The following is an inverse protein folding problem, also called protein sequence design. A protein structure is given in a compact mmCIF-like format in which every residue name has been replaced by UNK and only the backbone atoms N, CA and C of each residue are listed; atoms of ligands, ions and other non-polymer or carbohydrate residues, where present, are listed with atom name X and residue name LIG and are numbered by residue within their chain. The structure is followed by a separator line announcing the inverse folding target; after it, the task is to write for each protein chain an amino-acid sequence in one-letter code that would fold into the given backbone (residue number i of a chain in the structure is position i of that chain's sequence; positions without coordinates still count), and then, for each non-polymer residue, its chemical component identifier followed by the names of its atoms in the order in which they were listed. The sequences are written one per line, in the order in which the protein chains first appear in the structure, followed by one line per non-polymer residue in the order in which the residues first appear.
data_IF_543895550044
#
_entry.id   IF_543895550044
#
_cell.length_a   1.000
_cell.length_b   1.000
_cell.length_c   1.000
_cell.angle_alpha   90.00
_cell.angle_beta   90.00
_cell.angle_gamma   90.00
#
_symmetry.space_group_name_H-M   'P 1'
#
loop_
_entity.id
_entity.type
_entity.pdbx_description
1 polymer ?
#
# COMPACT_ATOMS: atom_id res chain seq x y z
N UNK A 1 5.79 0.50 23.36
CA UNK A 1 5.73 -0.69 23.42
C UNK A 1 5.14 -1.74 22.04
N UNK A 2 4.70 -1.81 21.25
CA UNK A 2 4.26 -2.56 20.00
C UNK A 2 5.35 -2.20 18.83
N UNK A 3 5.89 -1.07 18.78
CA UNK A 3 7.40 -0.93 17.71
C UNK A 3 8.65 -1.34 18.78
N UNK A 4 8.07 -1.61 20.04
CA UNK A 4 9.78 -1.71 20.68
C UNK A 4 9.53 -3.21 20.69
N UNK A 5 8.66 -4.46 20.59
CA UNK A 5 8.54 -5.70 20.50
C UNK A 5 8.72 -6.16 18.83
N UNK A 6 8.32 -5.25 18.48
CA UNK A 6 9.09 -5.67 16.46
C UNK A 6 10.45 -5.21 15.78
N UNK A 7 10.70 -4.01 17.26
CA UNK A 7 12.60 -3.95 16.78
C UNK A 7 13.27 -4.81 17.31
N UNK A 8 12.88 -5.50 18.83
CA UNK A 8 13.37 -6.62 19.36
C UNK A 8 13.47 -7.82 18.38
N UNK A 9 12.49 -8.45 18.04
CA UNK A 9 12.12 -9.61 17.01
C UNK A 9 12.86 -9.27 15.97
N UNK A 10 13.26 -8.29 15.37
CA UNK A 10 14.33 -7.68 14.53
C UNK A 10 15.62 -8.21 14.44
N UNK A 11 15.66 -7.69 15.75
CA UNK A 11 16.88 -7.80 16.66
C UNK A 11 17.83 -9.41 16.89
N UNK A 12 16.71 -9.91 16.85
CA UNK A 12 16.85 -11.13 17.56
C UNK A 12 17.32 -11.92 16.26
N UNK A 13 16.08 -12.19 15.40
CA UNK A 13 15.82 -13.11 14.26
C UNK A 13 16.42 -11.94 12.95
N UNK A 14 17.48 -11.32 12.80
CA UNK A 14 17.68 -10.57 11.74
C UNK A 14 17.75 -11.18 10.44
N UNK A 15 18.05 -12.48 10.15
CA UNK A 15 18.35 -13.41 9.50
C UNK A 15 16.88 -13.68 8.56
N UNK A 16 15.89 -13.35 9.32
CA UNK A 16 14.44 -14.06 8.79
C UNK A 16 13.79 -12.68 9.03
N UNK A 17 13.59 -11.14 9.92
CA UNK A 17 13.02 -10.37 9.58
C UNK A 17 13.98 -9.05 9.48
N UNK A 18 14.46 -8.78 8.57
CA UNK A 18 15.19 -7.91 8.23
C UNK A 18 14.97 -6.47 9.04
N UNK A 19 14.02 -6.12 8.65
CA UNK A 19 13.20 -4.74 9.30
C UNK A 19 11.64 -4.97 9.46
N UNK A 20 11.19 -4.12 10.23
CA UNK A 20 9.60 -3.94 10.61
C UNK A 20 9.53 -2.69 10.21
N UNK A 21 7.93 -2.21 10.16
CA UNK A 21 7.07 -1.57 10.03
C UNK A 21 6.15 -0.84 11.08
N UNK A 22 6.66 0.06 11.36
CA UNK A 22 6.22 0.78 12.67
C UNK A 22 4.42 0.97 12.71
N UNK A 23 3.80 0.95 13.50
CA UNK A 23 2.77 1.27 13.75
C UNK A 23 2.44 2.71 14.61
N UNK A 24 1.32 3.28 14.19
CA UNK A 24 1.70 5.05 14.91
C UNK A 24 -0.30 5.20 15.38
N UNK A 25 0.26 6.48 16.58
CA UNK A 25 -0.72 6.67 17.35
C UNK A 25 -1.89 7.83 17.12
N UNK A 26 -2.19 7.54 15.19
CA UNK A 26 -3.02 8.41 14.70
C UNK A 26 -4.16 9.21 14.90
N UNK A 27 -4.58 8.86 16.33
CA UNK A 27 -5.50 9.56 17.04
C UNK A 27 -4.66 11.12 17.64
N UNK A 28 -3.42 11.27 17.98
CA UNK A 28 -2.56 11.97 18.34
C UNK A 28 -1.71 12.82 17.35
N UNK A 29 -1.65 13.56 16.65
CA UNK A 29 -0.71 14.11 15.24
C UNK A 29 0.71 14.43 16.19
N UNK A 30 0.28 15.24 17.13
CA UNK A 30 2.11 15.21 17.25
C UNK A 30 2.69 13.68 18.34
N UNK A 31 1.85 13.46 18.79
CA UNK A 31 2.67 12.09 19.33
C UNK A 31 2.98 11.08 18.09
N UNK A 32 1.83 11.20 17.35
CA UNK A 32 2.58 10.61 15.83
C UNK A 32 3.82 10.78 15.03
N UNK A 33 3.78 12.04 15.07
CA UNK A 33 5.02 12.52 14.13
C UNK A 33 6.59 12.46 15.44
N UNK A 34 6.65 12.50 16.68
CA UNK A 34 6.91 12.07 17.67
C UNK A 34 7.74 10.71 17.18
N UNK A 35 6.65 9.31 17.11
CA UNK A 35 6.88 8.51 16.94
C UNK A 35 7.64 7.71 16.25
N UNK A 36 7.31 8.20 14.89
CA UNK A 36 7.58 8.41 13.67
C UNK A 36 9.05 8.50 13.69
N UNK A 37 9.31 9.57 14.04
CA UNK A 37 11.02 9.90 14.20
C UNK A 37 11.63 8.73 15.19
N UNK A 38 10.89 8.58 16.37
CA UNK A 38 11.58 7.68 17.37
C UNK A 38 11.34 6.05 16.89
N UNK A 39 10.92 5.51 15.48
CA UNK A 39 10.68 4.08 15.55
C UNK A 39 11.45 4.52 14.07
N UNK A 40 11.69 5.19 13.55
CA UNK A 40 12.78 5.35 11.96
C UNK A 40 14.03 5.32 12.60
N UNK A 41 14.86 6.47 13.18
CA UNK A 41 15.93 6.61 14.13
C UNK A 41 16.61 5.98 15.10
N UNK A 42 15.34 5.66 15.95
CA UNK A 42 15.89 4.91 17.19
C UNK A 42 15.88 3.67 17.02
N UNK A 43 14.70 3.15 16.36
CA UNK A 43 14.39 1.26 16.46
C UNK A 43 14.81 0.73 14.93
N UNK A 44 14.74 1.40 14.08
CA UNK A 44 15.47 1.17 12.82
C UNK A 44 14.49 0.63 11.68
N UNK A 45 12.67 1.36 12.48
CA UNK A 45 11.93 1.23 11.45
C UNK A 45 12.52 1.75 9.90
N UNK A 46 11.72 0.83 8.99
CA UNK A 46 11.92 0.94 7.47
C UNK A 46 10.41 1.64 6.84
N UNK A 47 9.85 2.07 7.94
CA UNK A 47 8.49 2.61 7.31
C UNK A 47 7.22 2.83 8.17
N UNK A 48 6.06 3.21 7.74
CA UNK A 48 4.42 2.79 8.58
C UNK A 48 3.72 2.43 8.16
N UNK A 49 2.91 1.86 8.92
CA UNK A 49 1.84 1.19 8.25
C UNK A 49 0.70 2.21 8.56
N UNK A 50 -0.43 2.70 7.96
CA UNK A 50 -1.79 3.69 7.51
C UNK A 50 -2.76 3.06 7.56
N UNK A 51 -3.60 2.88 8.67
CA UNK A 51 -5.32 2.25 7.61
C UNK A 51 -5.91 3.38 7.03
N UNK A 52 -6.56 3.00 5.81
CA UNK A 52 -7.43 4.30 4.98
C UNK A 52 -8.05 5.08 5.58
N UNK A 53 -8.49 4.97 6.73
CA UNK A 53 -9.10 6.20 7.44
C UNK A 53 -9.00 6.41 9.44
N UNK A 54 -8.90 7.00 9.58
CA UNK A 54 -8.43 6.92 11.46
C UNK A 54 -9.87 7.70 12.23
N UNK A 55 -10.40 6.95 12.71
CA UNK A 55 -11.44 6.82 13.39
C UNK A 55 -12.87 7.43 12.65
N UNK A 56 -12.78 6.73 11.26
CA UNK A 56 -14.16 7.53 10.11
C UNK A 56 -13.24 8.90 9.55
N UNK A 57 -12.64 9.32 9.78
CA UNK A 57 -11.94 10.51 8.86
C UNK A 57 -10.78 9.83 7.94
N UNK A 58 -11.24 10.80 6.26
CA UNK A 58 -9.91 10.13 5.79
C UNK A 58 -8.60 10.77 5.66
N UNK A 59 -7.35 10.09 5.39
CA UNK A 59 -6.19 10.32 5.16
C UNK A 59 -5.86 11.57 4.30
N UNK A 60 -6.72 12.11 3.66
CA UNK A 60 -6.96 12.91 3.09
C UNK A 60 -7.01 14.62 3.75
N UNK A 61 -7.61 14.46 5.20
CA UNK A 61 -7.91 15.42 5.69
C UNK A 61 -6.95 16.54 6.15
N UNK A 62 -6.55 17.83 5.86
CA UNK A 62 -5.57 18.38 6.17
C UNK A 62 -4.78 18.49 7.78
N UNK A 63 -4.83 17.78 8.84
CA UNK A 63 -4.11 17.11 10.07
C UNK A 63 -3.78 16.26 9.73
N UNK A 64 -3.72 15.41 8.90
CA UNK A 64 -2.97 14.09 8.59
C UNK A 64 -1.61 14.52 7.54
N UNK A 65 -2.09 15.51 6.95
CA UNK A 65 -0.89 16.09 5.62
C UNK A 65 0.77 16.12 6.40
N UNK A 66 0.55 16.57 7.95
CA UNK A 66 2.70 16.42 8.19
C UNK A 66 2.87 14.79 8.39
N UNK A 67 1.92 14.04 8.47
CA UNK A 67 2.56 12.84 9.04
C UNK A 67 2.91 11.90 7.53
N UNK A 68 2.57 12.80 5.92
CA UNK A 68 2.90 12.20 4.61
C UNK A 68 4.34 13.24 4.46
N UNK A 69 4.35 15.03 5.16
CA UNK A 69 5.47 15.19 5.11
C UNK A 69 6.87 14.94 5.83
N UNK A 70 6.13 14.09 6.88
CA UNK A 70 7.28 13.85 7.37
C UNK A 70 8.09 12.07 7.08
N UNK A 71 7.04 11.33 6.31
CA UNK A 71 7.31 10.06 5.78
C UNK A 71 8.31 10.64 4.58
N UNK A 72 8.42 11.81 3.52
CA UNK A 72 8.76 12.17 2.77
C UNK A 72 9.97 12.21 3.30
N UNK A 73 10.45 13.32 4.33
CA UNK A 73 11.65 14.00 4.75
C UNK A 73 12.33 12.93 5.55
N UNK A 74 11.81 11.37 5.58
CA UNK A 74 12.55 10.48 6.23
C UNK A 74 12.82 9.30 4.88
N UNK A 75 12.10 9.54 3.65
CA UNK A 75 12.32 9.21 2.50
C UNK A 75 11.92 7.58 2.82
N UNK A 76 10.92 7.30 3.18
CA UNK A 76 10.65 6.07 3.61
C UNK A 76 9.49 5.53 3.54
N UNK A 77 8.95 4.24 2.99
CA UNK A 77 7.39 4.11 2.78
C UNK A 77 6.03 4.35 3.53
N UNK A 78 5.47 4.57 3.03
CA UNK A 78 4.03 4.55 3.81
C UNK A 78 3.56 3.23 3.23
N UNK A 79 2.94 1.95 4.08
CA UNK A 79 2.41 0.99 3.82
C UNK A 79 0.90 1.43 4.48
N UNK A 80 -0.44 1.66 3.23
CA UNK A 80 -1.71 1.67 3.27
C UNK A 80 -2.12 0.24 3.11
N UNK A 81 -2.96 0.05 3.74
CA UNK A 81 -3.61 -0.62 4.64
C UNK A 81 -5.54 -1.06 4.69
N UNK A 82 -6.10 -1.21 4.20
CA UNK A 82 -7.76 -1.32 4.51
C UNK A 82 -8.35 -1.87 5.64
N UNK A 83 -8.99 -1.45 6.38
CA UNK A 83 -9.69 -2.01 7.71
C UNK A 83 -10.88 -1.56 7.96
N UNK A 84 -12.12 -1.91 6.67
CA UNK A 84 -12.98 -2.01 6.43
C UNK A 84 -13.82 -3.37 7.56
N UNK A 85 -14.38 -3.11 9.12
CA UNK A 85 -15.30 -3.69 9.66
C UNK A 85 -16.71 -4.53 8.51
N UNK A 86 -17.28 -5.39 10.00
CA UNK A 86 -18.80 -6.31 9.67
C UNK A 86 -19.85 -5.11 9.60
N UNK A 87 -19.66 -3.67 10.02
CA UNK A 87 -20.57 -2.84 10.45
C UNK A 87 -20.21 -1.91 9.51
N UNK A 88 -20.04 -2.13 8.02
CA UNK A 88 -20.38 -0.83 7.13
C UNK A 88 -21.28 -1.71 6.21
N UNK A 89 -22.65 -1.23 6.26
CA UNK A 89 -23.87 -1.86 5.09
C UNK A 89 -23.44 -1.60 3.98
N UNK A 90 -23.76 -3.17 3.51
CA UNK A 90 -24.17 -3.13 1.62
C UNK A 90 -24.94 -1.91 1.04
N UNK A 91 -26.10 -1.69 1.62
CA UNK A 91 -26.94 -1.23 1.39
C UNK A 91 -27.95 -0.69 2.78
N UNK A 92 -28.36 0.50 2.02
CA UNK A 92 -28.71 1.71 3.10
C UNK A 92 -29.77 1.48 3.99
N UNK A 93 -30.73 -0.13 3.96
CA UNK A 93 -31.58 -0.60 4.76
C UNK A 93 -30.79 -1.34 5.77
N UNK A 94 -29.64 -1.41 5.78
CA UNK A 94 -28.79 -3.30 6.36
C UNK A 94 -28.14 -2.15 7.64
N UNK A 95 -27.78 -2.80 8.62
CA UNK A 95 -26.32 -2.19 9.28
C UNK A 95 -25.35 -2.94 9.60
N UNK A 96 -24.95 -4.01 9.03
CA UNK A 96 -23.96 -5.02 8.93
C UNK A 96 -23.94 -5.06 7.48
N UNK A 97 -22.87 -5.46 6.93
CA UNK A 97 -22.14 -6.37 5.95
C UNK A 97 -22.82 -7.35 5.66
N UNK A 98 -23.21 -8.66 4.58
CA UNK A 98 -23.69 -9.93 4.62
C UNK A 98 -22.39 -10.06 3.63
N UNK A 99 -22.19 -11.74 4.06
CA UNK A 99 -21.49 -12.64 3.50
C UNK A 99 -19.93 -12.13 3.16
N UNK A 100 -19.72 -11.23 4.24
CA UNK A 100 -18.12 -10.84 4.31
C UNK A 100 -17.48 -9.70 2.92
N UNK A 101 -18.68 -9.52 2.48
CA UNK A 101 -18.54 -8.39 1.32
C UNK A 101 -17.58 -6.90 1.73
N UNK A 102 -17.39 -6.87 2.97
CA UNK A 102 -16.84 -6.01 3.90
C UNK A 102 -15.50 -6.17 3.58
N UNK A 103 -14.75 -7.03 3.52
CA UNK A 103 -13.86 -7.67 3.61
C UNK A 103 -13.34 -7.76 2.07
N UNK A 104 -13.77 -8.52 1.32
CA UNK A 104 -13.69 -9.16 0.19
C UNK A 104 -13.59 -7.99 -1.04
N UNK A 105 -14.64 -7.33 -1.17
CA UNK A 105 -14.76 -6.32 -2.26
C UNK A 105 -14.53 -5.03 -1.38
N UNK A 106 -14.83 -5.08 0.18
CA UNK A 106 -14.95 -3.82 1.07
C UNK A 106 -13.55 -3.29 0.86
N UNK A 107 -12.54 -4.19 1.04
CA UNK A 107 -10.92 -3.45 1.38
C UNK A 107 -10.59 -3.21 0.14
N UNK A 108 -10.31 -3.91 -0.82
CA UNK A 108 -10.24 -3.10 -1.98
C UNK A 108 -10.53 -1.90 -2.79
N UNK A 109 -11.83 -1.56 -2.24
CA UNK A 109 -12.51 -0.40 -2.99
C UNK A 109 -11.88 1.27 -1.83
N UNK A 110 -11.78 0.25 -0.44
CA UNK A 110 -11.15 1.27 0.53
C UNK A 110 -9.94 1.68 0.08
N UNK A 111 -9.11 0.95 -0.25
CA UNK A 111 -7.63 1.41 -0.60
C UNK A 111 -7.51 1.94 -1.92
N UNK A 112 -8.96 1.78 -3.21
CA UNK A 112 -8.99 2.62 -4.09
C UNK A 112 -9.52 4.17 -4.01
N UNK A 113 -10.80 3.91 -3.08
CA UNK A 113 -10.89 5.45 -2.77
C UNK A 113 -9.88 6.64 -2.03
N UNK A 114 -9.13 5.80 -1.08
CA UNK A 114 -8.64 6.26 -0.23
C UNK A 114 -7.50 6.82 -1.07
N UNK A 115 -6.50 6.50 -1.79
CA UNK A 115 -5.57 7.02 -3.18
C UNK A 115 -5.80 7.72 -3.63
N UNK A 116 -7.32 7.72 -4.07
CA UNK A 116 -8.49 8.42 -5.05
C UNK A 116 -8.30 9.65 -4.45
N UNK A 117 -8.81 9.44 -3.28
CA UNK A 117 -8.68 11.22 -2.36
C UNK A 117 -7.69 11.35 -1.76
N UNK A 118 -6.45 10.92 -1.37
CA UNK A 118 -4.81 11.74 -1.80
C UNK A 118 -4.21 12.06 -2.58
N UNK A 119 -4.79 11.58 -4.10
CA UNK A 119 -4.50 12.00 -5.41
C UNK A 119 -5.27 13.76 -5.50
N UNK A 120 -6.43 13.69 -5.49
CA UNK A 120 -7.50 14.94 -5.66
C UNK A 120 -7.63 15.97 -4.27
N UNK A 121 -6.38 15.70 -3.52
CA UNK A 121 -6.04 16.43 -2.14
C UNK A 121 -5.05 17.18 -2.84
N UNK A 122 -4.17 16.73 -3.75
CA UNK A 122 -3.14 16.96 -4.55
C UNK A 122 -1.84 16.70 -3.65
N UNK A 123 -1.94 15.72 -2.87
CA UNK A 123 -0.70 15.06 -1.58
C UNK A 123 0.88 14.97 -2.73
N UNK A 124 0.33 14.19 -3.69
CA UNK A 124 1.92 14.08 -4.61
C UNK A 124 2.34 15.23 -5.78
N UNK A 125 1.27 16.27 -6.09
CA UNK A 125 1.74 17.99 -6.27
C UNK A 125 2.65 18.11 -5.41
N UNK A 126 2.13 18.14 -4.17
CA UNK A 126 3.38 18.62 -2.73
C UNK A 126 4.25 17.50 -2.36
N UNK A 127 4.65 16.30 -2.10
CA UNK A 127 5.24 15.66 -2.33
C UNK A 127 5.97 14.36 -3.29
N UNK A 128 6.41 14.87 -4.56
CA UNK A 128 6.27 13.95 -5.61
C UNK A 128 7.15 12.39 -5.32
N UNK A 129 8.09 12.73 -4.61
CA UNK A 129 9.07 11.62 -3.98
C UNK A 129 8.11 10.44 -2.83
N UNK A 130 6.87 10.84 -2.63
CA UNK A 130 6.65 10.16 -1.63
C UNK A 130 5.94 8.59 -1.82
N UNK A 131 6.15 7.72 -1.02
CA UNK A 131 6.26 6.34 -1.85
C UNK A 131 5.39 5.96 -0.63
N UNK A 132 4.12 5.52 -1.45
CA UNK A 132 3.05 5.25 -0.74
C UNK A 132 2.98 3.72 -1.62
N UNK A 133 3.15 2.40 -0.76
CA UNK A 133 2.80 1.35 -1.04
C UNK A 133 1.29 0.77 -1.05
N UNK A 134 0.37 0.20 -1.41
CA UNK A 134 -1.16 -0.02 -1.42
C UNK A 134 -1.26 -1.96 -1.84
N UNK A 135 -2.03 -1.83 -0.59
CA UNK A 135 -2.04 -3.82 -0.25
C UNK A 135 -3.21 -4.02 -1.64
N UNK A 136 -3.01 -5.26 -1.59
CA UNK A 136 -3.47 -5.82 -3.03
C UNK A 136 -3.52 -5.71 -4.25
N UNK A 137 -2.20 -5.14 -4.52
CA UNK A 137 -2.47 -4.97 -5.96
C UNK A 137 -2.92 -3.81 -6.46
N UNK A 138 -2.72 -2.58 -5.46
CA UNK A 138 -3.61 -1.34 -5.87
C UNK A 138 -4.63 -1.27 -5.97
N UNK A 139 -5.61 -1.95 -4.92
CA UNK A 139 -7.07 -2.78 -5.06
C UNK A 139 -8.10 -2.77 -6.17
N UNK A 140 -8.38 -2.18 -6.57
CA UNK A 140 -9.30 -1.85 -7.84
C UNK A 140 -9.03 -1.03 -9.00
N UNK A 141 -7.90 -0.29 -8.42
CA UNK A 141 -7.12 0.76 -9.46
C UNK A 141 -6.58 0.02 -10.92
N UNK A 142 -6.06 -1.17 -10.84
CA UNK A 142 -5.62 -1.89 -12.41
C UNK A 142 -6.28 -2.15 -13.14
N UNK A 143 -7.33 -3.20 -12.43
CA UNK A 143 -8.24 -3.30 -12.69
C UNK A 143 -9.90 -2.13 -13.74
N UNK A 144 -9.86 -1.30 -12.98
CA UNK A 144 -10.86 -0.50 -13.58
C UNK A 144 -10.42 0.54 -13.75
N UNK A 145 -9.05 0.61 -14.39
CA UNK A 145 -8.11 2.10 -14.97
C UNK A 145 -9.02 2.75 -16.24
N UNK A 146 -9.84 1.99 -16.75
CA UNK A 146 -10.00 2.44 -18.13
C UNK A 146 -11.61 3.55 -17.52
N UNK A 147 -12.38 2.77 -16.43
CA UNK A 147 -13.17 3.61 -15.60
C UNK A 147 -12.82 5.01 -14.73
N UNK A 148 -11.60 4.46 -13.80
CA UNK A 148 -10.96 5.92 -13.33
C UNK A 148 -10.43 6.88 -14.49
N UNK A 149 -10.07 7.01 -15.51
CA UNK A 149 -9.81 7.52 -16.49
C UNK A 149 -11.48 8.61 -17.49
N UNK A 150 -12.33 7.46 -17.45
CA UNK A 150 -13.51 8.05 -17.73
C UNK A 150 -14.30 8.64 -16.65
N UNK A 151 -13.87 8.81 -15.01
CA UNK A 151 -14.71 8.70 -14.29
C UNK A 151 -14.60 10.20 -13.90
N UNK A 152 -14.53 10.25 -12.94
CA UNK A 152 -14.67 12.01 -11.99
C UNK A 152 -15.17 13.34 -12.59
N UNK A 153 -16.45 13.35 -13.23
CA UNK A 153 -17.41 13.94 -14.11
C UNK A 153 -16.97 14.18 -15.40
N UNK A 154 -15.72 13.48 -15.46
CA UNK A 154 -15.23 13.77 -17.09
C UNK A 154 -16.23 13.18 -18.09
N UNK A 155 -17.28 12.36 -18.18
CA UNK A 155 -18.28 11.45 -18.67
C UNK A 155 -19.63 12.41 -18.76
N UNK A 156 -19.75 13.01 -17.88
CA UNK A 156 -20.83 14.09 -17.63
C UNK A 156 -20.42 15.62 -18.49
N UNK A 157 -19.35 15.97 -17.70
CA UNK A 157 -18.71 17.55 -17.92
C UNK A 157 -17.52 17.88 -18.59
N UNK A 158 -17.17 16.74 -18.73
CA UNK A 158 -15.53 16.79 -19.40
C UNK A 158 -15.15 16.23 -20.95
N UNK A 159 -14.17 15.85 -21.43
CA UNK A 159 -13.55 15.65 -22.95
C UNK A 159 -12.73 14.73 -22.59
N UNK A 160 -11.89 13.96 -23.63
CA UNK A 160 -10.74 13.12 -23.42
C UNK A 160 -9.70 14.10 -23.05
N UNK A 161 -9.32 14.94 -23.45
CA UNK A 161 -8.72 15.84 -22.70
C UNK A 161 -8.52 16.62 -21.22
N UNK A 162 -9.91 17.01 -21.15
CA UNK A 162 -10.24 17.75 -20.09
C UNK A 162 -10.94 16.83 -18.94
N UNK A 163 -10.89 17.08 -17.60
CA UNK A 163 -10.97 16.13 -16.31
C UNK A 163 -11.78 17.61 -15.53
N UNK A 164 -12.91 17.97 -15.74
CA UNK A 164 -13.11 18.83 -14.44
C UNK A 164 -13.04 18.38 -13.12
N UNK A 165 -13.23 17.78 -12.25
CA UNK A 165 -12.84 17.40 -11.08
C UNK A 165 -11.31 17.42 -10.47
N UNK A 166 -10.44 17.35 -11.77
CA UNK A 166 -8.93 17.15 -11.56
C UNK A 166 -8.42 18.84 -11.86
N UNK A 167 -9.44 19.49 -12.52
CA UNK A 167 -8.92 21.17 -12.62
C UNK A 167 -9.49 21.36 -11.42
N UNK A 168 -10.68 21.10 -11.13
CA UNK A 168 -11.07 22.36 -9.96
C UNK A 168 -10.38 21.91 -8.64
N UNK A 169 -9.58 20.25 -8.61
CA UNK A 169 -9.00 19.99 -7.58
C UNK A 169 -7.32 21.05 -7.66
N UNK A 170 -6.75 21.03 -9.20
CA UNK A 170 -5.68 22.00 -9.31
C UNK A 170 -4.36 20.99 -9.35
N UNK A 171 -5.34 19.36 -10.01
CA UNK A 171 -3.92 18.54 -10.16
C UNK A 171 -2.69 19.17 -11.19
N UNK A 172 -1.59 18.90 -11.40
CA UNK A 172 -0.78 19.42 -11.75
C UNK A 172 -0.55 18.08 -13.26
N UNK A 173 -0.60 17.32 -13.08
CA UNK A 173 -0.99 16.20 -14.19
C UNK A 173 -1.90 15.74 -14.17
N UNK A 174 -2.13 14.55 -15.35
CA UNK A 174 -3.78 13.48 -15.66
C UNK A 174 -4.07 12.55 -14.25
N UNK A 175 -4.58 12.82 -13.86
CA UNK A 175 -5.30 11.44 -12.72
C UNK A 175 -4.35 10.33 -12.89
N UNK A 176 -4.59 9.88 -13.64
CA UNK A 176 -3.77 8.21 -13.94
C UNK A 176 -2.25 8.59 -13.78
N UNK A 177 -0.95 9.41 -14.12
CA UNK A 177 -0.17 9.92 -13.93
C UNK A 177 0.02 9.59 -12.56
N UNK A 178 -0.12 10.14 -11.37
CA UNK A 178 -0.50 9.49 -9.71
C UNK A 178 -0.79 8.12 -9.75
N UNK A 179 -2.03 7.84 -10.52
CA UNK A 179 -1.92 6.21 -10.08
C UNK A 179 -0.70 5.42 -10.15
N UNK A 180 -0.10 6.12 -11.13
CA UNK A 180 1.40 5.04 -11.87
C UNK A 180 2.50 5.20 -10.71
N UNK A 181 2.68 6.47 -10.12
CA UNK A 181 3.58 7.06 -8.82
C UNK A 181 3.54 5.76 -7.68
N UNK A 182 2.50 5.15 -7.40
CA UNK A 182 2.31 4.01 -6.05
C UNK A 182 3.57 2.85 -6.45
N UNK A 183 3.39 2.27 -5.31
CA UNK A 183 3.70 0.63 -5.20
C UNK A 183 2.27 -0.17 -5.00
N UNK A 184 2.88 -1.20 -4.84
CA UNK A 184 1.86 -1.96 -4.67
C UNK A 184 2.32 -3.82 -4.53
N UNK A 185 1.85 -3.68 -3.49
CA UNK A 185 2.20 -5.36 -2.97
C UNK A 185 1.43 -6.44 -3.46
N UNK A 186 1.34 -7.74 -3.70
CA UNK A 186 1.15 -8.66 -4.39
C UNK A 186 0.32 -9.56 -4.23
N UNK A 187 -0.18 -9.24 -2.35
CA UNK A 187 -1.54 -9.70 -1.15
C UNK A 187 -2.42 -10.15 -2.32
N UNK A 188 -2.72 -11.12 -3.23
CA UNK A 188 -3.79 -11.28 -4.10
C UNK A 188 -4.40 -13.08 -3.96
N UNK A 189 -4.02 -13.38 -2.66
CA UNK A 189 -4.03 -14.86 -2.46
C UNK A 189 -3.89 -15.86 -3.61
N UNK A 190 -2.45 -15.17 -4.28
CA UNK A 190 -1.95 -16.43 -5.24
C UNK A 190 -3.40 -16.44 -6.95
N UNK A 191 -3.98 -15.29 -6.67
CA UNK A 191 -4.60 -15.61 -8.40
C UNK A 191 -4.05 -15.03 -9.37
N UNK A 192 -3.24 -15.74 -10.62
CA UNK A 192 -2.64 -15.40 -11.53
C UNK A 192 -3.01 -14.70 -12.30
N UNK A 193 -4.06 -14.10 -13.11
CA UNK A 193 -4.69 -13.06 -14.21
C UNK A 193 -5.07 -11.99 -13.14
N UNK A 194 -5.47 -11.73 -11.87
CA UNK A 194 -5.08 -10.45 -11.45
C UNK A 194 -4.04 -9.90 -11.14
N UNK A 195 -3.13 -10.91 -10.60
CA UNK A 195 -1.49 -11.12 -10.80
C UNK A 195 -0.81 -10.29 -11.91
N UNK A 196 -1.13 -10.98 -13.14
CA UNK A 196 -1.24 -10.47 -14.66
C UNK A 196 -1.40 -8.68 -14.67
N UNK A 197 -2.96 -8.84 -14.64
CA UNK A 197 -3.45 -7.06 -14.28
C UNK A 197 -2.64 -6.38 -13.69
N UNK A 198 -2.39 -6.67 -12.34
CA UNK A 198 -1.25 -5.49 -11.51
C UNK A 198 -0.74 -5.08 -12.19
N UNK A 199 0.76 -6.29 -12.86
CA UNK A 199 1.69 -6.13 -12.90
C UNK A 199 1.57 -5.52 -13.87
N UNK A 200 0.75 -5.55 -15.67
CA UNK A 200 1.11 -4.83 -15.97
C UNK A 200 0.52 -3.12 -16.46
N UNK A 201 -0.01 -2.95 -15.20
CA UNK A 201 -0.84 -1.48 -14.53
C UNK A 201 0.80 -0.73 -14.14
N UNK A 202 1.52 -2.00 -13.04
CA UNK A 202 2.38 -1.11 -12.11
C UNK A 202 4.23 -0.83 -12.99
N UNK A 203 3.99 -2.37 -13.69
CA UNK A 203 5.58 -2.47 -13.75
C UNK A 203 6.38 -3.34 -12.79
N UNK A 204 7.41 -4.09 -13.17
CA UNK A 204 7.92 -4.46 -12.27
C UNK A 204 8.86 -3.80 -11.35
N UNK A 205 9.12 -2.71 -11.50
CA UNK A 205 10.02 -1.76 -10.44
C UNK A 205 9.04 -1.30 -9.61
N UNK A 206 7.83 -1.10 -9.39
CA UNK A 206 6.51 -0.90 -8.55
C UNK A 206 5.89 -2.14 -7.95
N UNK A 207 6.32 -3.07 -7.70
CA UNK A 207 5.31 -4.55 -7.26
C UNK A 207 6.92 -5.05 -6.76
N UNK A 208 5.90 -5.09 -4.68
CA UNK A 208 6.62 -6.33 -3.99
C UNK A 208 6.15 -7.44 -3.86
N UNK A 209 6.92 -7.86 -3.65
CA UNK A 209 6.32 -9.45 -3.32
C UNK A 209 5.65 -9.18 -1.57
N UNK A 210 4.69 -9.61 -1.35
CA UNK A 210 3.47 -9.88 -0.36
C UNK A 210 2.25 -10.95 0.06
N UNK A 211 2.41 -11.61 1.40
CA UNK A 211 1.65 -12.68 0.90
C UNK A 211 -0.02 -12.71 2.23
N UNK A 212 -0.09 -11.24 2.80
CA UNK A 212 -0.42 -10.93 3.97
C UNK A 212 -1.26 -12.29 4.73
N UNK A 213 0.26 -13.11 5.18
CA UNK A 213 0.27 -13.90 5.71
C UNK A 213 -0.42 -13.31 7.43
N UNK A 214 -0.81 -13.48 7.94
CA UNK A 214 -1.47 -15.85 8.10
C UNK A 214 -2.92 -15.77 8.18
N UNK A 215 -3.10 -14.92 7.06
CA UNK A 215 -5.08 -15.30 7.11
C UNK A 215 -5.91 -16.53 6.52
N UNK A 216 -4.81 -17.70 5.70
CA UNK A 216 -5.72 -18.82 5.79
C UNK A 216 -5.64 -19.70 6.69
N UNK A 217 -6.10 -20.70 6.01
CA UNK A 217 -6.26 -22.02 6.88
C UNK A 217 -5.20 -22.86 7.87
N UNK A 218 -4.43 -22.46 6.47
CA UNK A 218 -2.53 -23.27 7.19
C UNK A 218 -1.66 -22.27 7.46
N UNK A 219 -2.33 -20.94 8.73
CA UNK A 219 -1.64 -20.24 8.98
C UNK A 219 -0.42 -19.42 7.91
N UNK A 220 -1.27 -19.11 6.95
CA UNK A 220 -0.43 -18.48 5.96
C UNK A 220 0.92 -19.57 4.80
N UNK A 221 0.54 -20.39 4.94
CA UNK A 221 1.54 -21.33 4.09
C UNK A 221 1.36 -21.21 2.86
N UNK A 222 -0.14 -21.65 2.82
CA UNK A 222 -0.83 -21.36 1.49
C UNK A 222 -1.04 -20.21 0.77
N UNK A 223 -1.24 -18.69 1.62
CA UNK A 223 -0.94 -17.81 0.74
C UNK A 223 0.67 -17.23 0.38
N UNK A 224 1.61 -17.75 0.96
CA UNK A 224 2.76 -17.83 1.10
C UNK A 224 3.06 -18.30 -0.70
N UNK A 225 2.25 -19.84 -0.56
CA UNK A 225 2.96 -21.22 -1.80
C UNK A 225 2.02 -20.19 -3.05
N UNK A 226 0.41 -19.77 -2.60
CA UNK A 226 0.04 -19.74 -4.10
C UNK A 226 0.49 -17.90 -4.87
N UNK A 227 1.18 -17.13 -3.81
CA UNK A 227 1.62 -15.53 -4.28
C UNK A 227 2.94 -16.34 -5.72
N UNK A 228 3.95 -17.22 -4.80
CA UNK A 228 4.83 -17.16 -5.52
C UNK A 228 4.66 -18.31 -6.77
N UNK A 229 3.35 -19.27 -6.69
CA UNK A 229 2.84 -19.65 -7.73
C UNK A 229 2.52 -18.84 -8.92
N UNK A 230 1.49 -17.54 -8.73
CA UNK A 230 1.07 -16.64 -9.04
C UNK A 230 2.16 -15.65 -10.01
N UNK A 231 3.64 -15.11 -9.25
CA UNK A 231 4.42 -14.74 -9.87
C UNK A 231 5.53 -15.27 -10.39
N UNK A 232 5.61 -16.56 -10.23
CA UNK A 232 6.42 -17.58 -11.54
C UNK A 232 5.79 -17.92 -12.80
N UNK A 233 4.41 -18.03 -12.82
CA UNK A 233 3.13 -17.37 -13.75
C UNK A 233 3.08 -15.86 -14.27
N UNK A 234 4.13 -15.27 -14.03
CA UNK A 234 4.32 -14.09 -15.14
C UNK A 234 5.38 -14.07 -16.01
N UNK A 235 4.53 -13.74 -17.16
CA UNK A 235 5.54 -13.64 -18.58
C UNK A 235 6.74 -12.54 -18.82
N UNK A 236 7.68 -12.55 -17.53
CA UNK A 236 8.44 -11.92 -17.44
C UNK A 236 10.15 -12.57 -17.14
N UNK A 237 11.08 -12.09 -17.57
CA UNK A 237 12.48 -12.64 -17.33
C UNK A 237 12.60 -13.06 -15.63
N UNK A 238 13.75 -14.10 -15.51
CA UNK A 238 14.29 -14.18 -14.12
C UNK A 238 14.52 -12.77 -13.49
N UNK A 239 15.53 -11.98 -13.88
CA UNK A 239 15.78 -11.04 -13.62
C UNK A 239 14.49 -10.03 -12.61
N UNK A 240 13.75 -9.57 -13.59
CA UNK A 240 12.68 -8.88 -13.21
C UNK A 240 11.75 -9.82 -12.16
N UNK A 241 11.78 -10.85 -11.95
CA UNK A 241 11.04 -11.70 -10.95
C UNK A 241 11.67 -11.67 -9.83
N UNK A 242 12.97 -11.60 -9.60
CA UNK A 242 13.93 -11.52 -8.53
C UNK A 242 14.12 -10.08 -8.06
N UNK A 243 13.63 -8.72 -8.74
CA UNK A 243 13.14 -7.32 -8.48
C UNK A 243 11.73 -7.56 -7.55
N UNK A 244 10.56 -8.40 -8.02
CA UNK A 244 9.43 -8.25 -7.60
C UNK A 244 9.51 -9.39 -5.94
N UNK A 245 10.87 -10.28 -5.89
CA UNK A 245 10.57 -11.08 -4.92
C UNK A 245 11.45 -10.24 -3.84
N UNK A 246 12.49 -9.47 -3.87
CA UNK A 246 13.07 -9.20 -3.35
C UNK A 246 13.69 -7.82 -3.32
N UNK A 247 14.48 -7.61 -5.09
CA UNK A 247 15.25 -6.30 -5.30
C UNK A 247 14.70 -5.06 -4.98
N UNK A 248 13.20 -4.93 -5.33
CA UNK A 248 12.35 -3.66 -4.76
C UNK A 248 12.59 -3.78 -3.68
N UNK A 249 11.79 -4.36 -2.53
CA UNK A 249 11.90 -4.17 -1.22
C UNK A 249 13.21 -4.03 -0.82
N UNK A 250 14.12 -4.37 -0.99
CA UNK A 250 15.48 -3.63 -0.44
C UNK A 250 15.90 -2.73 -0.79
N UNK A 251 15.76 -1.79 -2.12
CA UNK A 251 16.05 -0.73 -2.51
C UNK A 251 14.74 0.25 -2.04
N UNK A 252 13.75 -0.04 -1.30
CA UNK A 252 12.53 1.05 -1.45
C UNK A 252 12.79 1.19 0.46
N UNK A 253 13.27 0.01 1.25
CA UNK A 253 13.28 0.17 2.51
C UNK A 253 14.75 0.49 3.06
N UNK A 254 15.47 0.49 1.97
CA UNK A 254 17.05 0.65 2.33
C UNK A 254 17.30 -0.46 3.25
N UNK A 255 17.00 -1.20 2.60
CA UNK A 255 17.71 -2.50 3.66
C UNK A 255 19.09 -2.41 3.30
N UNK A 256 20.42 -3.01 4.30
CA UNK A 256 21.43 -3.32 4.51
C UNK A 256 21.59 -4.68 3.37
N UNK A 257 22.95 -4.15 2.67
CA UNK A 257 23.28 -6.02 1.95
C UNK A 257 23.21 -7.09 3.04
N UNK A 258 22.78 -7.93 2.21
CA UNK A 258 23.02 -9.29 3.43
C UNK A 258 24.14 -9.88 3.15
N UNK A 259 24.48 -9.41 4.87
CA UNK A 259 25.73 -10.56 5.39
C UNK A 259 25.79 -11.48 4.76
N UNK A 260 26.43 -12.61 4.04
CA UNK A 260 26.70 -13.49 4.07
C UNK A 260 26.37 -14.28 5.78
N UNK A 261 25.92 -15.04 5.62
CA UNK A 261 25.42 -15.91 7.19
C UNK A 261 26.63 -16.48 6.67
N UNK A 262 27.79 -17.14 7.66
CA UNK A 262 28.59 -17.86 7.82
C UNK A 262 27.58 -19.02 7.87
N UNK A 263 27.90 -20.22 7.23
CA UNK A 263 26.71 -21.53 7.95
C UNK A 263 28.12 -21.67 9.02
N UNK A 264 27.31 -21.86 10.49
CA UNK A 264 27.78 -22.21 10.97
C UNK A 264 27.98 -24.15 10.34
N UNK A 265 28.91 -24.92 10.71
CA UNK A 265 28.85 -26.20 10.38
C UNK A 265 28.20 -27.23 11.10
#
# INVERSE_FOLDING_TARGET
IANDALAELCRKHADRFPAFVAALPMNNIDATLAEIDRAVNDLGARGVQLFTNVAGKPLSAPEFRPVFRRMAAHDLPVWLHPMRGPNFPDYASEQTSEAEIWFSFGWPYETSACVTRLIYARLFDELPDLKIITHHMGGMIPYFAGKINLGFRQIFFGTPERNPAAEDAGLQRPPMDYFKMLYADTALNGAIAPTRCGHAFFGTSSCLFATDAPFDAEQGRGLIANTIEALEALPISSAEREKIFAGNARALLKLPARTAVQAEP
#
